data_IF_855499812945
#
_entry.id   IF_855499812945
#
_cell.length_a   1.000
_cell.length_b   1.000
_cell.length_c   1.000
_cell.angle_alpha   90.00
_cell.angle_beta   90.00
_cell.angle_gamma   90.00
#
_symmetry.space_group_name_H-M   'P 1'
#
loop_
_entity.id
_entity.type
_entity.pdbx_description
1 polymer ?
#
# COMPACT_ATOMS: atom_id res chain seq x y z
N UNK A 1 17.62 23.04 4.95
CA UNK A 1 17.38 21.71 4.62
C UNK A 1 18.41 21.02 3.92
N UNK A 2 19.39 21.98 2.72
CA UNK A 2 19.73 20.74 1.80
C UNK A 2 21.44 20.26 2.39
N UNK A 3 21.61 20.54 3.68
CA UNK A 3 22.85 19.75 4.44
C UNK A 3 22.82 19.72 5.26
N UNK A 4 21.09 19.16 5.67
CA UNK A 4 20.72 18.30 6.46
C UNK A 4 19.85 16.75 6.27
N UNK A 5 20.32 16.17 7.17
CA UNK A 5 19.51 14.91 7.21
C UNK A 5 18.34 15.20 6.78
N UNK A 6 16.74 15.98 6.23
CA UNK A 6 15.84 15.96 5.94
C UNK A 6 15.71 16.01 5.01
N UNK A 7 14.74 15.22 4.82
CA UNK A 7 13.93 14.49 3.80
C UNK A 7 12.24 15.25 3.54
N UNK A 8 12.58 15.70 2.55
CA UNK A 8 10.93 16.44 2.25
C UNK A 8 9.99 15.33 2.22
N UNK A 9 10.02 13.70 1.52
CA UNK A 9 9.21 13.08 1.50
C UNK A 9 10.01 11.64 0.84
N UNK A 10 9.14 10.56 0.87
CA UNK A 10 9.47 8.85 0.48
C UNK A 10 10.79 9.56 -0.48
N UNK A 11 12.01 8.98 -0.38
CA UNK A 11 13.01 8.54 -1.84
C UNK A 11 13.29 7.30 -1.81
N UNK A 12 14.20 6.96 -0.61
CA UNK A 12 14.48 5.15 -0.80
C UNK A 12 13.83 4.20 -0.53
N UNK A 13 13.15 4.55 0.06
CA UNK A 13 11.47 3.88 0.42
C UNK A 13 10.53 3.78 -0.90
N UNK A 14 10.67 5.11 -1.78
CA UNK A 14 9.45 4.86 -2.83
C UNK A 14 10.18 3.70 -4.00
N UNK A 15 11.93 4.09 -4.15
CA UNK A 15 12.42 3.00 -4.76
C UNK A 15 12.17 1.57 -4.46
N UNK A 16 11.86 1.25 -3.09
CA UNK A 16 11.20 0.03 -2.30
C UNK A 16 10.13 -0.41 -2.65
N UNK A 17 9.36 0.62 -2.95
CA UNK A 17 7.69 0.65 -3.26
C UNK A 17 7.64 0.01 -4.89
N UNK A 18 8.69 0.64 -5.61
CA UNK A 18 8.53 0.17 -6.56
C UNK A 18 9.34 -1.14 -7.44
N UNK A 19 10.33 -1.02 -6.84
CA UNK A 19 11.16 -2.43 -6.65
C UNK A 19 10.06 -3.76 -6.03
N UNK A 20 9.11 -3.90 -5.59
CA UNK A 20 8.68 -4.58 -4.58
C UNK A 20 9.45 -5.59 -4.24
N UNK A 21 8.75 -7.26 -4.67
CA UNK A 21 9.66 -8.36 -4.37
C UNK A 21 11.35 -8.65 -4.71
N UNK A 22 11.90 -7.51 -5.45
CA UNK A 22 13.58 -7.39 -5.99
C UNK A 22 13.88 -6.83 -4.70
N UNK A 23 13.59 -6.69 -3.17
CA UNK A 23 14.32 -5.65 -1.83
C UNK A 23 13.78 -6.80 -0.82
N UNK A 24 14.59 -7.30 -0.55
CA UNK A 24 14.59 -8.04 0.87
C UNK A 24 13.86 -7.14 2.15
N UNK A 25 12.94 -8.36 2.97
CA UNK A 25 11.96 -7.04 3.44
C UNK A 25 12.80 -6.62 4.76
N UNK A 26 14.12 -7.62 5.37
CA UNK A 26 14.80 -6.78 6.49
C UNK A 26 15.29 -5.68 6.41
N UNK A 27 16.07 -5.13 4.62
CA UNK A 27 16.48 -4.16 3.98
C UNK A 27 15.20 -3.41 3.88
N UNK A 28 14.34 -3.58 3.87
CA UNK A 28 13.10 -2.43 3.61
C UNK A 28 13.46 -2.07 4.91
N UNK A 29 13.04 -3.09 6.19
CA UNK A 29 12.67 -2.30 7.63
C UNK A 29 13.67 -1.61 8.21
N UNK A 30 15.10 -2.07 8.16
CA UNK A 30 16.23 -1.00 8.35
C UNK A 30 16.37 -0.13 7.88
N UNK A 31 15.64 0.47 6.59
CA UNK A 31 15.86 1.51 6.08
C UNK A 31 14.24 2.27 6.32
N UNK A 32 13.15 1.75 6.76
CA UNK A 32 12.11 2.23 6.71
C UNK A 32 12.16 3.11 8.40
N UNK A 33 13.04 2.30 8.93
CA UNK A 33 13.30 2.85 11.00
C UNK A 33 14.40 3.95 10.63
N UNK A 34 15.03 4.31 9.39
CA UNK A 34 16.29 5.25 9.46
C UNK A 34 15.41 6.28 8.61
N UNK A 35 14.54 5.88 8.05
CA UNK A 35 14.04 7.28 7.19
C UNK A 35 13.06 7.89 7.69
N UNK A 36 12.05 6.94 8.38
CA UNK A 36 11.21 7.65 8.80
C UNK A 36 11.83 8.66 9.94
N UNK A 37 12.70 8.59 10.58
CA UNK A 37 13.28 9.61 11.60
C UNK A 37 13.80 10.95 11.37
N UNK A 38 14.13 11.12 9.70
CA UNK A 38 14.66 12.09 9.17
C UNK A 38 13.57 12.67 8.04
N UNK A 39 12.20 11.85 7.73
CA UNK A 39 11.16 12.48 6.44
C UNK A 39 9.97 13.78 7.28
N UNK A 40 10.20 14.54 6.47
CA UNK A 40 8.99 15.69 7.37
C UNK A 40 7.34 15.44 7.19
N UNK A 41 8.02 14.10 5.67
CA UNK A 41 5.86 14.53 5.25
C UNK A 41 5.82 15.63 4.46
N UNK A 42 6.81 16.82 4.09
CA UNK A 42 6.30 17.71 3.58
C UNK A 42 5.45 17.46 2.15
N UNK A 43 5.08 16.51 1.73
CA UNK A 43 4.71 16.04 0.56
C UNK A 43 3.40 15.50 1.09
N UNK A 44 2.22 15.46 0.48
CA UNK A 44 1.14 14.49 0.56
C UNK A 44 1.32 13.37 0.04
N UNK A 45 2.70 12.87 -1.14
CA UNK A 45 2.28 11.84 -1.72
C UNK A 45 3.54 10.94 -0.37
N UNK A 46 4.22 11.41 0.26
CA UNK A 46 4.80 11.22 1.55
C UNK A 46 4.55 9.99 2.02
N UNK A 47 3.08 9.97 2.77
CA UNK A 47 2.53 9.52 3.20
C UNK A 47 1.73 8.03 3.30
N UNK A 48 1.15 7.78 1.97
CA UNK A 48 1.17 6.76 1.16
C UNK A 48 2.26 5.73 0.87
N UNK A 49 3.72 6.18 0.16
CA UNK A 49 4.43 5.32 0.27
C UNK A 49 5.49 4.68 1.75
N UNK A 50 5.40 5.47 2.92
CA UNK A 50 5.42 4.74 4.25
C UNK A 50 4.56 4.33 4.79
N UNK A 51 2.96 4.47 4.04
CA UNK A 51 2.17 3.18 4.77
C UNK A 51 2.16 2.26 4.28
N UNK A 52 2.73 2.04 2.85
CA UNK A 52 2.97 0.28 1.80
C UNK A 52 3.94 -0.34 2.80
N UNK A 53 5.45 0.57 3.01
CA UNK A 53 6.53 0.12 3.60
C UNK A 53 6.07 -0.48 4.43
N UNK A 54 5.48 0.48 5.12
CA UNK A 54 5.03 -0.06 7.31
C UNK A 54 4.13 -1.60 7.12
N UNK A 55 3.35 -1.36 6.01
CA UNK A 55 2.29 -2.80 6.38
C UNK A 55 3.44 -3.71 5.84
N UNK A 56 3.92 -3.78 4.78
CA UNK A 56 5.06 -4.65 4.14
C UNK A 56 5.89 -5.41 5.21
N UNK A 57 6.80 -4.37 6.33
CA UNK A 57 7.68 -4.47 7.15
C UNK A 57 6.97 -4.78 8.57
N UNK A 58 5.41 -5.06 8.78
CA UNK A 58 5.20 -5.31 10.42
C UNK A 58 4.93 -4.19 11.04
N UNK A 59 5.06 -2.97 11.00
CA UNK A 59 4.69 -1.74 11.81
C UNK A 59 2.89 -1.56 11.48
N UNK A 60 2.33 -2.27 11.68
CA UNK A 60 1.03 -2.19 11.76
C UNK A 60 0.39 -0.45 12.15
N UNK A 61 0.92 -0.14 13.47
CA UNK A 61 0.44 1.02 13.93
C UNK A 61 0.98 2.23 12.89
N UNK A 62 2.15 2.02 12.19
CA UNK A 62 2.39 3.27 11.40
C UNK A 62 1.71 3.13 10.30
N UNK A 63 1.43 1.87 9.63
CA UNK A 63 0.88 1.37 8.92
C UNK A 63 -0.53 2.22 8.47
N UNK A 64 -1.04 2.20 9.37
CA UNK A 64 -2.26 2.52 9.78
C UNK A 64 -2.54 4.22 9.77
N UNK A 65 -1.52 4.28 10.88
CA UNK A 65 -1.80 6.06 10.80
C UNK A 65 -1.30 7.01 8.99
N UNK A 66 -0.20 6.26 9.00
CA UNK A 66 0.34 6.84 7.32
C UNK A 66 -0.81 6.84 6.13
N UNK A 67 -1.80 5.54 6.03
CA UNK A 67 -2.77 4.96 5.46
C UNK A 67 -3.82 6.42 5.68
N UNK A 68 -4.40 6.41 7.09
CA UNK A 68 -5.27 7.89 7.60
C UNK A 68 -4.77 9.01 6.85
N UNK A 69 -3.52 9.19 7.14
CA UNK A 69 -2.64 10.66 6.73
C UNK A 69 -2.86 10.84 5.15
N UNK A 70 -2.58 9.88 4.55
CA UNK A 70 -3.14 9.70 3.22
C UNK A 70 -4.44 9.90 2.46
N UNK A 71 -5.30 9.19 3.45
CA UNK A 71 -6.82 9.29 2.97
C UNK A 71 -7.54 10.41 3.31
N UNK A 72 -7.22 11.07 4.35
CA UNK A 72 -8.16 12.06 4.69
C UNK A 72 -7.44 13.59 4.38
N UNK A 73 -5.89 13.52 3.92
CA UNK A 73 -5.39 14.83 3.79
C UNK A 73 -6.31 15.91 3.30
N UNK A 74 -6.98 15.88 1.86
CA UNK A 74 -7.77 16.93 1.94
C UNK A 74 -8.89 17.18 2.84
N UNK A 75 -9.65 15.92 3.50
CA UNK A 75 -10.87 15.75 4.49
C UNK A 75 -10.82 16.61 5.80
N UNK A 76 -9.45 16.56 6.39
CA UNK A 76 -8.86 17.03 7.42
C UNK A 76 -8.21 18.15 7.18
N UNK A 77 -7.60 19.14 6.02
CA UNK A 77 -6.86 20.41 5.65
C UNK A 77 -5.38 19.33 6.23
N UNK A 78 -4.76 18.53 6.06
CA UNK A 78 -3.51 18.23 7.15
C UNK A 78 -2.11 19.26 6.68
N UNK A 79 -2.38 19.85 5.64
CA UNK A 79 -1.42 20.74 5.11
C UNK A 79 -1.98 21.94 5.06
N UNK A 80 -2.62 22.32 5.36
CA UNK A 80 -3.40 23.64 5.97
C UNK A 80 -3.48 23.90 4.19
N UNK A 81 -4.35 23.59 2.91
CA UNK A 81 -3.51 24.34 1.69
C UNK A 81 -4.67 23.87 0.51
N UNK A 82 -5.99 23.16 0.83
CA UNK A 82 -6.85 22.37 0.43
C UNK A 82 -7.26 23.40 -0.55
N UNK A 83 -8.02 24.16 0.10
CA UNK A 83 -8.33 25.37 -0.45
C UNK A 83 -7.77 26.01 -1.74
N UNK A 84 -5.93 25.22 -2.18
CA UNK A 84 -5.19 25.64 -3.41
C UNK A 84 -5.86 24.46 -4.27
N UNK A 85 -6.71 23.51 -3.89
CA UNK A 85 -7.17 22.00 -4.87
C UNK A 85 -6.55 21.01 -3.67
N UNK A 86 -7.28 19.88 -4.53
CA UNK A 86 -7.23 18.58 -3.80
C UNK A 86 -5.64 17.87 -4.25
N UNK A 87 -5.23 17.48 -3.72
CA UNK A 87 -4.30 16.32 -3.78
C UNK A 87 -4.15 14.80 -4.28
N UNK A 88 -4.52 15.04 -5.71
CA UNK A 88 -4.82 13.67 -6.73
C UNK A 88 -3.98 12.91 -6.61
N UNK A 89 -2.61 12.80 -6.27
CA UNK A 89 -1.42 11.59 -5.61
C UNK A 89 -1.68 11.33 -4.49
N UNK A 90 -2.40 12.05 -3.75
CA UNK A 90 -2.77 11.20 -2.64
C UNK A 90 -4.10 10.43 -2.06
N UNK A 91 -4.92 11.05 -3.57
CA UNK A 91 -5.99 10.09 -3.34
C UNK A 91 -5.80 8.85 -4.15
N UNK A 92 -4.99 8.92 -5.00
CA UNK A 92 -4.47 7.94 -5.51
C UNK A 92 -3.49 7.11 -4.88
N UNK A 93 -2.87 7.70 -4.03
CA UNK A 93 -2.03 7.32 -2.73
C UNK A 93 -2.86 6.19 -1.69
N UNK A 94 -4.48 6.93 -1.56
CA UNK A 94 -5.18 5.89 -0.81
C UNK A 94 -5.64 4.65 -1.09
N UNK A 95 -5.50 4.60 -2.25
CA UNK A 95 -6.11 3.42 -2.92
C UNK A 95 -4.84 2.02 -3.40
N UNK A 96 -3.78 3.14 -3.08
CA UNK A 96 -2.22 2.09 -3.08
C UNK A 96 -2.10 1.58 -1.92
N UNK A 97 -2.34 2.39 -0.25
CA UNK A 97 -2.35 2.08 0.49
C UNK A 97 -3.24 1.16 1.01
N UNK A 98 -4.48 0.61 0.73
CA UNK A 98 -5.81 -0.49 0.30
C UNK A 98 -5.01 -1.53 -0.01
N UNK A 99 -4.86 -1.55 -1.46
CA UNK A 99 -4.57 -2.41 -2.40
C UNK A 99 -2.74 -2.80 -2.19
N UNK A 100 -1.68 -2.29 -2.23
CA UNK A 100 -0.37 -2.47 -2.08
C UNK A 100 0.48 -2.58 -0.55
N UNK A 101 -0.37 -1.83 0.16
CA UNK A 101 -0.36 -2.23 1.48
C UNK A 101 -0.90 -3.18 2.21
N UNK A 102 -2.14 -3.25 2.53
CA UNK A 102 -2.87 -3.91 3.70
C UNK A 102 -3.19 -5.33 2.58
N UNK A 103 -3.76 -4.94 1.30
CA UNK A 103 -3.72 -6.40 0.79
C UNK A 103 -2.37 -6.72 -0.06
N UNK A 104 -1.48 -6.43 0.00
CA UNK A 104 -0.29 -7.03 -0.26
C UNK A 104 -0.17 -6.84 -1.75
N UNK A 105 -0.65 -6.45 -2.71
CA UNK A 105 -0.87 -6.51 -4.12
C UNK A 105 0.55 -6.38 -4.57
N UNK A 106 1.08 -7.56 -5.43
CA UNK A 106 2.10 -7.68 -6.47
C UNK A 106 1.99 -8.11 -7.50
N UNK A 107 2.83 -7.55 -8.66
CA UNK A 107 2.53 -7.95 -10.16
C UNK A 107 3.69 -8.17 -10.68
N UNK A 108 5.23 -8.40 -10.08
CA UNK A 108 6.07 -7.93 -10.57
C UNK A 108 6.40 -9.40 -11.32
N UNK A 109 5.81 -10.14 -11.51
CA UNK A 109 6.50 -11.77 -12.30
C UNK A 109 5.33 -11.86 -13.54
N UNK A 110 4.01 -11.16 -13.03
CA UNK A 110 3.14 -10.92 -14.47
C UNK A 110 1.94 -12.04 -13.76
N UNK A 111 1.98 -12.11 -12.58
CA UNK A 111 1.28 -13.15 -11.58
C UNK A 111 1.13 -12.11 -10.57
N UNK A 112 -0.62 -12.01 -10.00
CA UNK A 112 -0.89 -11.32 -8.99
C UNK A 112 -1.13 -12.28 -7.79
N UNK A 113 -0.36 -11.36 -7.08
CA UNK A 113 0.32 -12.22 -5.40
C UNK A 113 -0.56 -10.84 -4.32
N UNK A 114 -0.86 -11.61 -3.12
CA UNK A 114 -1.63 -11.04 -2.55
C UNK A 114 -1.07 -11.40 -0.74
N UNK A 115 -0.35 -10.23 -0.11
CA UNK A 115 0.15 -10.89 1.54
C UNK A 115 -1.01 -10.10 2.54
N UNK A 116 -2.56 -10.06 2.53
CA UNK A 116 -3.39 -9.29 3.12
C UNK A 116 -3.02 -9.49 4.35
N UNK A 117 -3.10 -8.20 4.86
CA UNK A 117 -3.40 -8.30 6.62
C UNK A 117 -4.24 -6.80 6.99
N UNK A 118 -5.05 -7.49 8.52
CA UNK A 118 -6.02 -6.90 8.57
C UNK A 118 -6.06 -5.48 9.44
N UNK A 119 -5.99 -4.55 9.60
CA UNK A 119 -5.42 -3.41 10.63
C UNK A 119 -6.76 -3.44 12.07
N UNK A 120 -6.06 -3.44 12.86
CA UNK A 120 -6.79 -4.13 14.05
C UNK A 120 -8.25 -2.38 14.51
N UNK A 121 -8.31 -1.81 13.69
CA UNK A 121 -9.22 -0.83 13.40
C UNK A 121 -10.55 -1.24 12.26
N UNK A 122 -10.75 -1.78 11.39
CA UNK A 122 -10.98 -2.84 10.54
C UNK A 122 -12.10 -4.24 10.96
N UNK A 123 -12.81 -4.15 10.77
CA UNK A 123 -14.12 -5.97 10.96
C UNK A 123 -13.23 -6.40 9.68
N UNK A 124 -12.91 -5.74 8.37
CA UNK A 124 -12.37 -6.27 7.13
C UNK A 124 -12.71 -5.34 6.23
N UNK A 125 -12.28 -5.63 4.87
CA UNK A 125 -12.39 -4.91 3.69
C UNK A 125 -12.20 -5.66 2.70
N UNK A 126 -12.30 -4.56 1.38
CA UNK A 126 -12.70 -5.28 0.29
C UNK A 126 -12.11 -4.38 -1.27
N UNK A 127 -11.35 -4.82 -2.22
CA UNK A 127 -10.96 -4.05 -2.79
C UNK A 127 -11.52 -4.72 -4.19
N UNK A 128 -11.19 -4.38 -5.97
CA UNK A 128 -11.46 -4.93 -7.26
C UNK A 128 -10.58 -4.82 -8.16
N UNK A 129 -9.71 -5.21 -8.44
CA UNK A 129 -8.88 -5.09 -9.88
C UNK A 129 -9.48 -5.73 -11.00
N UNK A 130 -9.10 -4.76 -12.17
CA UNK A 130 -9.27 -4.99 -13.15
C UNK A 130 -7.62 -5.99 -13.84
N UNK A 131 -7.33 -6.90 -14.07
CA UNK A 131 -5.72 -7.94 -14.78
C UNK A 131 -6.17 -8.69 -15.79
N UNK A 132 -5.55 -8.22 -17.10
CA UNK A 132 -5.60 -9.04 -18.00
C UNK A 132 -7.05 -9.15 -18.77
N UNK A 133 -7.88 -8.65 -19.02
CA UNK A 133 -9.12 -8.52 -19.36
C UNK A 133 -10.19 -9.22 -17.88
N UNK A 134 -9.55 -9.59 -16.79
CA UNK A 134 -10.46 -10.48 -15.88
C UNK A 134 -10.78 -9.43 -14.46
N UNK A 135 -11.85 -9.43 -13.93
CA UNK A 135 -12.60 -8.77 -12.95
C UNK A 135 -11.88 -9.56 -11.67
N UNK A 136 -11.18 -9.23 -10.61
CA UNK A 136 -10.93 -9.80 -9.36
C UNK A 136 -11.55 -9.20 -8.12
N UNK A 137 -12.40 -9.79 -7.96
CA UNK A 137 -12.58 -9.20 -6.26
C UNK A 137 -11.75 -9.67 -4.95
N UNK A 138 -11.10 -8.88 -3.89
CA UNK A 138 -10.46 -9.79 -2.38
C UNK A 138 -11.44 -8.91 -1.81
N UNK A 139 -11.80 -10.14 -0.72
CA UNK A 139 -12.57 -9.39 0.85
C UNK A 139 -11.70 -10.20 1.73
N UNK A 140 -11.53 -9.38 2.79
CA UNK A 140 -10.68 -9.77 3.85
C UNK A 140 -11.30 -9.57 5.27
N UNK A 141 -11.42 -10.36 6.64
CA UNK A 141 -11.76 -10.16 7.28
C UNK A 141 -11.15 -10.73 8.47
N UNK A 142 -11.52 -10.95 9.60
CA UNK A 142 -10.56 -11.54 10.61
C UNK A 142 -10.42 -12.95 10.83
N UNK A 143 -11.32 -13.90 10.23
CA UNK A 143 -12.04 -15.11 9.72
C UNK A 143 -11.21 -15.58 8.51
N UNK A 144 -11.10 -15.10 7.47
CA UNK A 144 -10.48 -15.50 6.03
C UNK A 144 -10.13 -14.68 5.20
N UNK A 145 -9.63 -15.01 4.04
CA UNK A 145 -9.34 -14.33 2.83
C UNK A 145 -9.94 -14.69 2.01
N UNK A 146 -10.52 -14.28 1.11
CA UNK A 146 -11.82 -14.65 -0.06
C UNK A 146 -11.15 -14.03 -1.60
N UNK A 147 -11.21 -14.93 -2.29
CA UNK A 147 -10.76 -14.61 -4.03
C UNK A 147 -12.07 -14.96 -4.66
N UNK A 148 -12.49 -13.62 -5.33
CA UNK A 148 -13.12 -13.74 -6.33
C UNK A 148 -13.27 -13.46 -7.92
N UNK A 149 -13.18 -14.48 -8.75
CA UNK A 149 -13.09 -14.07 -10.21
C UNK A 149 -14.34 -13.57 -10.59
N UNK A 150 -14.84 -12.59 -10.91
CA UNK A 150 -16.31 -12.06 -11.14
C UNK A 150 -16.59 -12.16 -12.77
N UNK A 151 -15.35 -12.07 -13.99
CA UNK A 151 -15.57 -11.77 -14.70
C UNK A 151 -13.86 -12.49 -15.72
N UNK A 152 -13.84 -13.31 -16.96
CA UNK A 152 -12.73 -13.71 -17.27
C UNK A 152 -12.07 -15.13 -17.26
N UNK A 153 -11.45 -15.18 -18.27
CA UNK A 153 -10.34 -16.52 -17.97
C UNK A 153 -10.13 -16.90 -16.71
N UNK A 154 -9.66 -18.50 -16.49
CA UNK A 154 -9.10 -18.67 -15.36
C UNK A 154 -8.00 -18.31 -14.89
N UNK A 155 -8.02 -17.51 -13.61
CA UNK A 155 -6.30 -16.89 -13.05
C UNK A 155 -5.68 -16.99 -12.00
N UNK A 156 -4.50 -17.92 -12.40
CA UNK A 156 -3.36 -17.76 -11.51
C UNK A 156 -3.15 -16.61 -10.53
N UNK A 157 -3.16 -16.79 -9.10
CA UNK A 157 -2.90 -16.25 -7.96
C UNK A 157 -2.11 -16.28 -7.46
N UNK A 158 -1.14 -15.70 -6.17
CA UNK A 158 -0.58 -15.92 -4.98
C UNK A 158 -1.26 -15.74 -3.90
N UNK A 159 -1.47 -16.69 -2.82
CA UNK A 159 -1.84 -15.88 -1.15
C UNK A 159 -0.17 -16.47 -0.24
N UNK A 160 0.40 -15.33 -0.36
CA UNK A 160 1.46 -15.10 0.84
C UNK A 160 2.70 -16.73 0.18
N UNK A 161 2.75 -16.45 -1.24
CA UNK A 161 3.67 -16.90 -2.45
C UNK A 161 2.69 -18.57 -2.42
N UNK A 162 1.91 -19.15 -2.06
CA UNK A 162 1.26 -20.20 -2.48
C UNK A 162 0.54 -19.95 -3.58
N UNK A 163 0.46 -20.58 -4.70
CA UNK A 163 -0.11 -20.43 -6.01
C UNK A 163 -1.42 -21.44 -6.09
N UNK A 164 -3.06 -21.02 -6.27
CA UNK A 164 -3.86 -21.16 -6.93
C UNK A 164 -4.67 -20.38 -8.13
N UNK A 165 -5.41 -21.33 -8.44
CA UNK A 165 -6.48 -21.27 -9.92
C UNK A 165 -7.75 -20.39 -9.50
N UNK A 166 -8.24 -19.60 -9.85
CA UNK A 166 -9.67 -18.84 -9.80
C UNK A 166 -10.47 -19.18 -11.17
N UNK A 167 -12.17 -19.43 -10.93
CA UNK A 167 -12.43 -19.60 -11.91
C UNK A 167 -13.56 -18.84 -11.58
N UNK A 168 -14.27 -18.15 -12.83
CA UNK A 168 -15.65 -17.68 -12.79
C UNK A 168 -17.07 -18.29 -12.78
#
# INVERSE_FOLDING_TARGET
>A
VYRHQVCKQADVLQAFVLAGEGIDRDSKRRNFDYYEGVTVHDSTLSASTFGIVAAEVGHADKAWRYFQDALRVDLDDLHGNTAHGVHLAAMGGSWLGLAWGFGGLRCGDGTPSFAPSLPAAWRGYRFGLRWRGRQLRVHVDARQVEYTLLEGEPLEVRHHGRPFTLHA
#
